data_IF_710434415703
#
_entry.id   IF_710434415703
#
_cell.length_a   1.000
_cell.length_b   1.000
_cell.length_c   1.000
_cell.angle_alpha   90.00
_cell.angle_beta   90.00
_cell.angle_gamma   90.00
#
_symmetry.space_group_name_H-M   'P 1'
#
loop_
_entity.id
_entity.type
_entity.pdbx_description
1 polymer ?
#
# COMPACT_ATOMS: atom_id res chain seq x y z
N UNK A 1 -8.88 -15.17 25.48
CA UNK A 1 -8.42 -15.32 24.77
C UNK A 1 -8.13 -16.23 23.66
N UNK A 2 -7.95 -16.11 22.63
CA UNK A 2 -7.43 -16.98 21.44
C UNK A 2 -6.01 -17.05 21.84
N UNK A 3 -5.59 -18.43 21.91
CA UNK A 3 -4.58 -18.87 21.63
C UNK A 3 -3.93 -18.62 20.50
N UNK A 4 -3.48 -17.77 19.90
CA UNK A 4 -2.72 -17.84 19.18
C UNK A 4 -1.36 -17.48 18.88
N UNK A 5 -0.14 -18.50 19.23
CA UNK A 5 1.56 -18.03 19.41
C UNK A 5 1.90 -17.42 18.01
N UNK A 6 1.60 -16.62 17.85
CA UNK A 6 2.80 -16.01 16.99
C UNK A 6 3.74 -15.64 17.38
N UNK A 7 4.53 -16.46 16.36
CA UNK A 7 6.22 -17.02 16.39
C UNK A 7 7.09 -15.25 16.92
N UNK A 8 7.69 -15.46 17.49
CA UNK A 8 8.41 -13.76 17.88
C UNK A 8 9.07 -13.40 16.55
N UNK A 9 9.59 -13.88 15.78
CA UNK A 9 9.88 -13.65 14.49
C UNK A 9 9.27 -12.48 14.01
N UNK A 10 7.58 -12.71 13.63
CA UNK A 10 6.78 -12.17 13.53
C UNK A 10 6.82 -11.09 14.41
N UNK A 11 6.90 -10.73 15.63
CA UNK A 11 6.34 -9.98 16.33
C UNK A 11 7.11 -8.81 16.56
N UNK A 12 8.66 -9.18 16.27
CA UNK A 12 10.33 -8.36 16.42
C UNK A 12 9.95 -6.62 15.28
N UNK A 13 9.81 -7.31 14.23
CA UNK A 13 9.59 -6.13 13.38
C UNK A 13 8.23 -5.03 13.68
N UNK A 14 7.36 -5.61 14.59
CA UNK A 14 6.18 -4.46 15.03
C UNK A 14 6.85 -3.99 15.95
N UNK A 15 7.65 -4.29 17.07
CA UNK A 15 7.78 -3.69 18.56
C UNK A 15 8.75 -2.35 17.70
N UNK A 16 10.13 -3.25 16.83
CA UNK A 16 10.87 -2.37 16.19
C UNK A 16 10.10 -1.10 15.52
N UNK A 17 8.69 -1.49 14.93
CA UNK A 17 8.07 0.40 13.75
C UNK A 17 7.29 0.69 14.91
N UNK A 18 7.09 0.25 16.14
CA UNK A 18 6.14 0.91 17.54
C UNK A 18 7.26 1.70 17.80
N UNK A 19 8.35 1.41 18.13
CA UNK A 19 9.74 2.07 18.96
C UNK A 19 9.72 3.23 18.07
N UNK A 20 10.11 2.80 16.80
CA UNK A 20 11.06 3.94 15.81
C UNK A 20 9.09 5.15 15.86
N UNK A 21 7.72 4.88 15.72
CA UNK A 21 6.48 5.48 15.80
C UNK A 21 6.58 6.64 16.93
N UNK A 22 6.82 5.77 18.44
CA UNK A 22 6.83 6.38 19.10
C UNK A 22 8.07 7.25 19.40
N UNK A 23 9.28 7.02 18.94
CA UNK A 23 10.44 7.97 18.84
C UNK A 23 9.94 9.72 17.98
N UNK A 24 9.15 9.04 16.79
CA UNK A 24 8.76 10.56 16.56
C UNK A 24 7.33 11.14 16.80
N UNK A 25 7.00 10.41 17.85
CA UNK A 25 6.03 11.43 18.25
C UNK A 25 6.84 12.01 19.58
N UNK A 26 7.78 11.60 19.99
CA UNK A 26 8.78 12.23 21.04
C UNK A 26 9.81 13.25 20.08
N UNK A 27 9.66 13.76 18.71
CA UNK A 27 10.73 14.35 17.83
C UNK A 27 11.81 13.87 17.59
N UNK A 28 12.17 12.40 18.62
CA UNK A 28 13.20 12.06 17.93
C UNK A 28 13.40 11.75 16.77
N UNK A 29 14.17 11.89 15.65
CA UNK A 29 14.46 11.35 14.24
C UNK A 29 15.36 10.39 14.30
N UNK A 30 16.19 10.06 15.21
CA UNK A 30 17.24 9.53 14.77
C UNK A 30 17.04 7.83 14.89
N UNK A 31 15.71 7.60 15.33
CA UNK A 31 15.57 5.72 14.77
C UNK A 31 15.07 5.72 13.89
N UNK A 32 14.55 6.69 12.90
CA UNK A 32 13.48 6.99 11.51
C UNK A 32 14.76 7.10 10.44
N UNK A 33 15.45 7.71 11.05
CA UNK A 33 16.77 8.30 9.86
C UNK A 33 17.22 6.99 9.95
N UNK A 34 17.83 6.32 10.79
CA UNK A 34 18.49 5.19 11.07
C UNK A 34 17.82 4.23 10.08
N UNK A 35 17.11 3.88 10.13
CA UNK A 35 16.15 2.73 9.96
C UNK A 35 16.02 2.90 7.90
N UNK A 36 16.15 4.47 7.97
CA UNK A 36 15.76 4.67 6.88
C UNK A 36 16.91 4.62 6.10
N UNK A 37 17.98 4.66 6.14
CA UNK A 37 19.44 4.44 5.76
C UNK A 37 19.53 2.98 5.36
N UNK A 38 19.34 2.16 6.61
CA UNK A 38 19.47 0.58 6.77
C UNK A 38 18.92 -0.14 5.44
N UNK A 39 17.42 0.65 5.14
CA UNK A 39 16.35 0.12 4.04
C UNK A 39 15.99 0.85 2.86
N UNK A 40 17.50 1.86 2.89
CA UNK A 40 17.50 2.72 1.62
C UNK A 40 17.05 2.23 0.07
N UNK A 41 17.86 0.72 -0.11
CA UNK A 41 17.95 0.08 -1.26
C UNK A 41 16.42 -0.17 -1.74
N UNK A 42 15.69 -0.65 -0.42
CA UNK A 42 14.11 -1.13 -0.59
C UNK A 42 13.04 0.08 -0.75
N UNK A 43 13.45 1.10 -0.16
CA UNK A 43 13.14 2.65 -0.22
C UNK A 43 12.94 3.20 -1.13
N UNK A 44 14.13 2.85 -2.07
CA UNK A 44 14.68 3.67 -3.89
C UNK A 44 13.69 3.05 -4.51
N UNK A 45 13.59 1.33 -4.39
CA UNK A 45 12.59 0.64 -5.39
C UNK A 45 10.95 0.58 -5.35
N UNK A 46 10.36 1.23 -4.46
CA UNK A 46 9.07 1.83 -3.88
C UNK A 46 8.65 3.28 -4.39
N UNK A 47 10.10 3.71 -4.67
CA UNK A 47 10.43 5.28 -4.86
C UNK A 47 9.17 5.97 -3.83
N UNK A 48 10.19 6.10 -2.59
CA UNK A 48 9.69 6.46 -1.27
C UNK A 48 10.35 7.71 -1.11
N UNK A 49 9.90 8.81 -0.53
CA UNK A 49 10.09 10.27 -0.41
C UNK A 49 10.61 10.20 1.11
N UNK A 50 10.70 9.38 1.90
CA UNK A 50 10.68 9.26 3.50
C UNK A 50 11.47 9.56 3.91
N UNK A 51 13.00 9.28 3.32
CA UNK A 51 14.61 9.26 3.90
C UNK A 51 14.73 11.04 3.38
N UNK A 52 14.41 11.82 2.53
CA UNK A 52 14.78 13.56 2.20
C UNK A 52 13.84 13.47 3.05
N UNK A 53 12.44 13.18 3.16
CA UNK A 53 11.71 13.88 4.59
C UNK A 53 11.59 14.07 5.77
N UNK A 54 12.63 13.07 6.46
CA UNK A 54 13.66 12.74 7.25
C UNK A 54 14.88 13.36 7.49
N UNK A 55 15.50 13.37 6.81
CA UNK A 55 16.63 14.62 6.07
C UNK A 55 16.40 16.21 6.46
N UNK A 56 15.21 16.28 5.69
CA UNK A 56 14.56 17.96 5.94
C UNK A 56 14.21 17.98 7.32
N UNK A 57 13.79 17.55 7.80
CA UNK A 57 12.96 17.61 9.60
C UNK A 57 14.13 17.70 10.22
N UNK A 58 15.17 17.23 9.93
CA UNK A 58 16.49 16.78 10.77
C UNK A 58 17.49 18.40 10.79
N UNK A 59 17.37 18.95 9.36
CA UNK A 59 18.06 19.72 9.04
C UNK A 59 17.40 21.40 9.60
N UNK A 60 16.18 21.30 9.45
CA UNK A 60 15.32 22.32 9.99
C UNK A 60 15.44 22.23 11.68
N UNK A 61 15.56 21.16 12.35
CA UNK A 61 15.71 20.99 13.77
C UNK A 61 16.99 21.71 14.20
N UNK A 62 18.29 21.52 12.92
CA UNK A 62 19.57 21.67 13.28
C UNK A 62 19.14 23.86 13.15
N UNK A 63 18.92 24.07 11.89
CA UNK A 63 18.24 25.86 11.49
C UNK A 63 17.89 26.26 12.77
N UNK A 64 16.95 25.71 13.54
CA UNK A 64 16.16 26.18 14.91
C UNK A 64 17.12 26.42 16.12
N UNK A 65 18.32 26.11 16.03
CA UNK A 65 18.66 26.05 17.18
C UNK A 65 19.89 27.26 17.09
N UNK A 66 19.43 28.05 15.89
CA UNK A 66 20.42 28.96 15.82
C UNK A 66 21.79 29.01 15.11
N UNK A 67 21.94 30.77 15.13
CA UNK A 67 23.52 30.81 14.60
C UNK A 67 24.55 29.84 14.79
N UNK A 68 24.39 29.08 16.20
CA UNK A 68 25.40 28.52 16.77
C UNK A 68 26.07 27.10 15.82
N UNK A 69 24.52 26.68 15.21
CA UNK A 69 24.73 25.11 15.19
C UNK A 69 24.80 25.59 13.21
N UNK A 70 25.04 26.90 12.75
CA UNK A 70 25.02 26.99 11.22
C UNK A 70 26.10 26.15 10.51
N UNK A 71 26.90 25.65 11.19
CA UNK A 71 28.51 25.13 10.57
C UNK A 71 27.71 23.02 10.78
N UNK A 72 27.14 22.85 11.83
CA UNK A 72 26.55 21.81 11.66
C UNK A 72 25.56 21.63 10.91
N UNK A 73 24.55 22.38 10.41
CA UNK A 73 23.95 22.27 9.29
C UNK A 73 24.39 22.18 8.13
N UNK A 74 25.65 23.28 8.14
CA UNK A 74 26.22 22.98 6.63
C UNK A 74 26.88 21.68 6.23
N UNK A 75 27.55 21.33 7.49
CA UNK A 75 28.00 19.74 7.25
C UNK A 75 26.98 18.54 7.08
N UNK A 76 25.82 18.72 8.19
CA UNK A 76 24.53 17.98 7.76
C UNK A 76 23.71 18.00 6.27
N UNK A 77 24.22 19.21 5.65
CA UNK A 77 23.69 19.54 4.24
C UNK A 77 24.18 18.61 3.33
N UNK A 78 25.01 17.96 3.20
CA UNK A 78 26.09 17.31 2.45
C UNK A 78 25.23 15.51 2.38
N UNK A 79 24.28 15.60 3.40
CA UNK A 79 23.42 14.31 3.25
C UNK A 79 21.99 14.32 1.95
N UNK A 80 22.36 15.80 1.67
CA UNK A 80 21.16 15.85 0.42
C UNK A 80 21.91 15.50 -0.73
N UNK A 81 23.13 15.22 -0.92
CA UNK A 81 23.40 15.38 -2.46
C UNK A 81 22.52 13.84 -3.27
N UNK A 82 22.53 12.93 -2.59
CA UNK A 82 21.65 11.90 -3.67
C UNK A 82 20.54 12.08 -4.16
N UNK A 83 19.52 13.24 -3.66
CA UNK A 83 18.40 14.08 -3.28
C UNK A 83 18.25 15.10 -4.30
N UNK A 84 19.48 15.64 -5.12
CA UNK A 84 19.39 17.15 -5.54
C UNK A 84 18.96 16.71 -6.58
N UNK A 85 18.67 15.52 -7.86
CA UNK A 85 18.13 15.70 -8.99
C UNK A 85 16.30 15.81 -8.55
N UNK A 86 15.98 15.13 -7.52
CA UNK A 86 14.18 14.85 -7.50
C UNK A 86 13.67 16.25 -6.24
N UNK A 87 14.99 16.65 -5.73
CA UNK A 87 13.81 17.48 -4.94
C UNK A 87 14.81 18.95 -4.99
N UNK A 88 15.35 19.32 -6.11
CA UNK A 88 16.20 20.54 -6.16
C UNK A 88 15.66 21.75 -5.72
N UNK A 89 14.17 22.18 -5.85
CA UNK A 89 13.73 23.74 -6.07
C UNK A 89 13.11 23.27 -3.87
N UNK A 90 12.96 22.53 -3.51
CA UNK A 90 13.02 22.54 -2.15
C UNK A 90 14.64 22.09 -0.78
N UNK A 91 15.39 21.83 -1.84
CA UNK A 91 16.58 22.13 -1.28
C UNK A 91 17.17 23.28 -0.99
N UNK A 92 16.31 24.29 -2.23
CA UNK A 92 16.93 25.95 -2.68
C UNK A 92 16.37 26.12 -1.29
N UNK A 93 15.36 26.05 -1.16
CA UNK A 93 14.23 26.37 0.00
C UNK A 93 14.80 26.44 1.31
N UNK A 94 15.93 25.65 1.53
CA UNK A 94 16.24 24.52 2.37
C UNK A 94 17.54 25.88 2.65
N UNK A 95 18.63 25.43 1.66
CA UNK A 95 19.39 26.72 1.43
C UNK A 95 19.45 27.97 2.06
N UNK A 96 18.16 28.75 1.23
CA UNK A 96 17.71 30.02 1.28
C UNK A 96 16.82 30.20 2.91
N UNK A 97 16.71 29.22 3.36
CA UNK A 97 16.57 29.82 4.68
C UNK A 97 17.40 29.86 5.95
N UNK A 98 18.63 29.38 5.30
CA UNK A 98 19.46 29.79 6.20
C UNK A 98 19.87 30.93 6.17
N UNK A 99 19.60 32.27 5.36
CA UNK A 99 19.98 33.63 5.19
C UNK A 99 19.68 33.97 6.61
N UNK A 100 18.49 33.33 7.31
CA UNK A 100 17.36 33.90 8.64
C UNK A 100 18.07 33.34 9.62
N UNK A 101 18.76 32.78 9.62
CA UNK A 101 19.33 32.06 10.82
C UNK A 101 19.27 33.07 11.83
N UNK A 102 19.79 34.26 11.88
CA UNK A 102 20.41 35.43 12.81
C UNK A 102 18.89 35.82 13.30
N UNK A 103 17.65 36.52 12.83
CA UNK A 103 16.63 36.59 12.83
C UNK A 103 15.84 35.33 13.53
N UNK A 104 15.83 34.13 13.10
CA UNK A 104 15.24 33.04 12.95
C UNK A 104 14.51 33.25 12.52
N UNK A 105 14.59 31.73 11.83
CA UNK A 105 13.03 30.95 10.94
C UNK A 105 11.80 31.24 10.99
N UNK A 106 11.23 31.17 12.27
CA UNK A 106 10.15 31.46 12.49
C UNK A 106 9.71 33.16 12.29
N UNK A 107 10.70 33.87 12.27
CA UNK A 107 10.12 35.21 12.02
C UNK A 107 10.99 35.43 10.13
N UNK A 108 10.70 34.53 9.05
CA UNK A 108 11.46 34.55 7.85
C UNK A 108 10.12 34.09 7.22
N UNK A 109 9.99 34.19 5.68
CA UNK A 109 9.31 33.67 4.69
C UNK A 109 9.18 32.40 4.68
N UNK A 110 9.91 31.38 5.50
CA UNK A 110 10.29 30.49 5.62
C UNK A 110 9.57 29.68 6.91
N UNK A 111 8.91 30.61 7.73
CA UNK A 111 8.29 30.28 8.51
C UNK A 111 6.90 28.68 8.64
N UNK A 112 6.71 28.58 7.59
CA UNK A 112 6.17 27.90 7.07
C UNK A 112 7.04 26.07 7.14
N UNK A 113 8.19 26.02 7.22
CA UNK A 113 8.68 24.82 7.38
C UNK A 113 8.86 24.30 8.65
N UNK A 114 8.74 25.41 9.68
CA UNK A 114 8.58 24.85 11.14
C UNK A 114 6.97 23.99 11.52
N UNK A 115 6.01 24.09 10.53
CA UNK A 115 4.61 23.63 10.99
C UNK A 115 4.39 22.28 11.37
N UNK A 116 3.60 22.04 12.41
CA UNK A 116 3.35 20.60 13.06
C UNK A 116 3.61 19.67 12.18
N UNK A 117 2.34 19.69 11.14
CA UNK A 117 1.82 18.85 9.98
C UNK A 117 3.47 18.13 9.23
N UNK A 118 4.31 18.75 9.61
CA UNK A 118 5.29 17.78 9.01
C UNK A 118 5.53 16.63 9.72
N UNK A 119 5.28 16.68 10.96
CA UNK A 119 5.89 15.71 11.61
C UNK A 119 4.61 14.74 11.84
N UNK A 120 3.54 14.77 11.44
CA UNK A 120 2.15 13.75 11.62
C UNK A 120 2.14 13.03 10.06
N UNK A 121 2.44 13.96 8.77
CA UNK A 121 3.36 13.80 7.77
C UNK A 121 4.49 12.17 7.50
N UNK A 122 5.13 12.72 8.36
CA UNK A 122 6.43 11.80 8.29
C UNK A 122 5.92 10.66 8.92
N UNK A 123 5.00 10.69 10.03
CA UNK A 123 4.28 9.23 10.59
C UNK A 123 3.84 8.33 9.99
N UNK A 124 2.60 9.56 8.84
CA UNK A 124 2.30 8.37 7.97
C UNK A 124 2.71 8.04 6.72
N UNK A 125 3.66 8.83 6.30
CA UNK A 125 4.66 8.20 5.26
C UNK A 125 5.46 6.96 5.72
N UNK A 126 6.08 6.83 6.65
CA UNK A 126 6.80 6.05 7.65
C UNK A 126 6.17 4.45 7.96
N UNK A 127 4.68 4.62 8.37
CA UNK A 127 3.87 3.56 8.51
C UNK A 127 3.69 3.03 7.25
N UNK A 128 3.31 4.01 6.22
CA UNK A 128 2.91 3.05 4.77
C UNK A 128 4.64 2.01 3.90
N UNK A 129 5.38 2.85 4.67
CA UNK A 129 6.53 2.37 3.89
C UNK A 129 6.75 1.18 4.46
N UNK A 130 6.52 1.50 5.79
CA UNK A 130 7.56 0.12 6.31
C UNK A 130 6.76 -0.69 6.57
N UNK A 131 5.46 -0.50 5.98
CA UNK A 131 4.20 -1.68 6.11
C UNK A 131 4.05 -2.25 4.45
N UNK A 132 4.80 -1.60 3.86
CA UNK A 132 4.77 -1.39 2.67
C UNK A 132 6.01 -2.87 2.39
N UNK A 133 6.86 -2.47 2.76
CA UNK A 133 8.63 -3.26 2.92
C UNK A 133 8.13 -4.63 3.35
N UNK A 134 7.66 -4.36 4.14
CA UNK A 134 7.61 -6.47 5.41
C UNK A 134 6.13 -6.94 4.80
N UNK A 135 5.08 -6.54 3.22
CA UNK A 135 4.44 -6.95 2.77
C UNK A 135 3.34 -6.97 3.83
N UNK A 136 3.06 -5.89 4.23
CA UNK A 136 1.55 -6.32 5.34
C UNK A 136 0.84 -4.71 4.82
N UNK A 137 -0.70 -5.34 5.31
CA UNK A 137 -1.48 -4.25 4.90
C UNK A 137 -1.27 -2.88 6.14
N UNK A 138 -1.63 -1.76 5.50
CA UNK A 138 -1.46 0.19 6.37
C UNK A 138 -2.15 -0.28 6.90
N UNK A 139 -3.27 -0.41 6.65
CA UNK A 139 -4.95 -0.75 7.81
C UNK A 139 -5.06 -2.21 8.65
N UNK A 140 -5.12 -2.24 9.55
CA UNK A 140 -5.56 -2.87 10.37
C UNK A 140 -6.81 -3.82 9.86
N UNK A 141 -6.42 -5.12 9.53
CA UNK A 141 -7.21 -6.11 8.89
C UNK A 141 -8.60 -6.38 9.57
N UNK A 142 -8.55 -6.01 11.60
CA UNK A 142 -10.06 -5.56 12.24
C UNK A 142 -10.94 -5.04 11.43
N UNK A 143 -10.23 -3.55 11.73
CA UNK A 143 -10.44 -2.23 11.20
C UNK A 143 -11.75 -1.79 9.64
N UNK A 144 -10.64 -2.71 9.10
CA UNK A 144 -11.14 -3.20 7.77
C UNK A 144 -12.35 -3.95 7.70
N UNK A 145 -12.40 -4.91 8.51
CA UNK A 145 -13.47 -5.96 8.40
C UNK A 145 -14.60 -5.73 9.03
N UNK A 146 -14.48 -4.53 10.11
CA UNK A 146 -15.54 -3.98 10.76
C UNK A 146 -16.16 -3.19 9.96
N UNK A 147 -15.25 -2.00 9.28
CA UNK A 147 -16.15 -1.21 8.33
C UNK A 147 -16.59 -2.05 7.02
N UNK A 148 -16.15 -2.84 6.76
CA UNK A 148 -16.70 -3.58 5.56
C UNK A 148 -18.01 -4.54 5.71
N UNK A 149 -18.30 -4.90 7.00
CA UNK A 149 -19.41 -5.14 7.66
C UNK A 149 -20.27 -4.37 8.35
N UNK A 150 -20.17 -3.09 8.46
CA UNK A 150 -21.06 -1.66 8.23
C UNK A 150 -21.71 -1.09 6.91
N UNK A 151 -20.70 -1.12 6.15
CA UNK A 151 -20.97 -1.09 4.57
C UNK A 151 -22.74 -2.58 4.45
N UNK A 152 -21.73 -3.59 4.63
CA UNK A 152 -22.54 -4.92 4.14
C UNK A 152 -24.27 -4.86 4.99
N UNK A 153 -23.60 -4.75 6.09
CA UNK A 153 -25.26 -5.33 7.08
C UNK A 153 -26.05 -4.62 6.78
N UNK A 154 -26.34 -3.13 6.35
CA UNK A 154 -27.59 -2.97 6.01
C UNK A 154 -28.51 -3.53 4.69
N UNK A 155 -27.52 -3.96 3.49
CA UNK A 155 -28.29 -4.36 2.80
C UNK A 155 -29.08 -5.81 3.09
N UNK A 156 -27.91 -6.81 3.91
CA UNK A 156 -28.17 -7.73 4.37
C UNK A 156 -29.80 -8.03 5.05
N UNK A 157 -29.68 -7.03 5.82
CA UNK A 157 -31.05 -6.94 6.46
C UNK A 157 -31.87 -6.60 5.92
N UNK A 158 -31.91 -5.99 4.73
CA UNK A 158 -33.12 -5.83 3.76
C UNK A 158 -33.70 -6.59 3.11
N UNK A 159 -32.40 -7.62 2.73
CA UNK A 159 -32.85 -8.68 2.23
C UNK A 159 -33.29 -10.00 3.06
N UNK A 160 -32.98 -10.38 4.50
CA UNK A 160 -34.00 -11.15 5.03
C UNK A 160 -34.63 -11.23 4.88
N UNK A 161 -35.66 -9.40 5.55
CA UNK A 161 -36.65 -9.09 5.32
C UNK A 161 -37.46 -9.60 4.38
N UNK A 162 -36.70 -9.18 2.88
CA UNK A 162 -37.77 -9.65 1.79
C UNK A 162 -37.50 -11.32 1.81
N UNK A 163 -36.90 -12.02 1.89
CA UNK A 163 -36.92 -12.99 2.12
C UNK A 163 -37.96 -14.00 2.61
N UNK A 164 -38.25 -13.36 4.11
CA UNK A 164 -39.08 -13.72 4.84
C UNK A 164 -40.59 -13.13 4.73
N UNK A 165 -40.67 -12.47 3.88
CA UNK A 165 -41.72 -11.42 3.89
C UNK A 165 -42.57 -12.69 2.17
N UNK A 166 -41.42 -12.50 1.43
CA UNK A 166 -42.08 -13.09 -0.20
C UNK A 166 -41.75 -14.84 -0.15
N UNK A 167 -41.54 -15.34 1.06
CA UNK A 167 -41.27 -17.15 1.45
C UNK A 167 -40.49 -17.49 0.08
N UNK A 168 -39.41 -16.65 -0.16
CA UNK A 168 -38.33 -17.11 -1.50
C UNK A 168 -37.29 -17.57 -0.66
N UNK A 169 -37.68 -18.64 0.74
CA UNK A 169 -36.70 -19.25 1.22
C UNK A 169 -35.86 -20.57 0.27
N UNK A 170 -36.49 -21.06 -0.80
CA UNK A 170 -35.60 -22.03 -1.43
C UNK A 170 -34.89 -21.51 -2.43
N UNK A 171 -34.47 -19.94 -2.65
CA UNK A 171 -33.89 -19.39 -3.84
C UNK A 171 -32.51 -19.49 -3.45
N UNK A 172 -32.16 -18.92 -2.22
CA UNK A 172 -31.08 -19.02 -1.46
C UNK A 172 -30.61 -20.14 -0.55
N UNK A 173 -29.92 -21.38 -1.52
CA UNK A 173 -30.09 -22.71 -1.06
C UNK A 173 -28.51 -22.87 -0.81
N UNK A 174 -27.75 -22.07 -1.95
CA UNK A 174 -26.17 -22.22 -1.68
C UNK A 174 -25.56 -21.55 -0.41
N UNK A 175 -24.64 -21.94 -0.06
CA UNK A 175 -24.05 -21.71 1.48
C UNK A 175 -22.62 -20.87 0.97
N UNK A 176 -22.46 -20.82 0.05
CA UNK A 176 -21.43 -20.32 -0.79
C UNK A 176 -21.44 -19.11 -0.88
N UNK A 177 -22.63 -18.19 -1.34
CA UNK A 177 -22.98 -17.21 -2.18
C UNK A 177 -23.85 -16.44 -1.24
N UNK A 178 -23.69 -14.61 -1.53
CA UNK A 178 -24.37 -14.23 -1.61
C UNK A 178 -25.79 -14.03 -2.35
N UNK A 179 -27.11 -13.47 -2.08
CA UNK A 179 -28.06 -13.93 -3.00
C UNK A 179 -28.06 -12.52 -3.72
N UNK A 180 -27.44 -10.93 -3.28
CA UNK A 180 -27.05 -9.98 -4.30
C UNK A 180 -25.61 -9.85 -3.85
N UNK A 181 -24.90 -8.86 -5.04
CA UNK A 181 -23.71 -8.29 -4.75
C UNK A 181 -23.57 -7.04 -3.86
N UNK A 182 -22.74 -7.13 -2.77
CA UNK A 182 -22.66 -6.03 -2.33
C UNK A 182 -21.86 -4.98 -2.29
N UNK A 183 -21.62 -3.86 -3.00
CA UNK A 183 -20.70 -3.27 -3.77
C UNK A 183 -20.10 -2.06 -2.50
N UNK A 184 -18.78 -2.66 -2.33
CA UNK A 184 -18.18 -2.11 -0.99
C UNK A 184 -17.29 -0.91 -1.49
N UNK A 185 -17.15 -0.86 -2.63
CA UNK A 185 -15.97 0.45 -3.26
C UNK A 185 -14.60 -0.01 -3.46
N UNK A 186 -14.39 0.91 -4.02
CA UNK A 186 -13.03 -0.05 -5.11
C UNK A 186 -11.55 -0.09 -3.70
N UNK A 187 -11.50 0.84 -2.98
CA UNK A 187 -11.01 0.65 -1.59
C UNK A 187 -10.90 -0.19 -0.85
N UNK A 188 -11.93 -1.35 -1.23
CA UNK A 188 -11.53 -2.73 -0.65
C UNK A 188 -11.15 -3.72 -1.64
N UNK A 189 -10.57 -3.45 -2.52
CA UNK A 189 -10.65 -4.38 -3.37
C UNK A 189 -8.87 -4.37 -3.96
N UNK A 190 -8.64 -5.41 -2.54
CA UNK A 190 -6.79 -5.60 -2.27
C UNK A 190 -6.67 -6.52 -3.47
N UNK A 191 -7.12 -7.41 -4.30
CA UNK A 191 -6.93 -8.46 -5.05
C UNK A 191 -7.31 -8.34 -6.52
N UNK A 192 -6.38 -8.21 -7.22
CA UNK A 192 -6.98 -8.78 -9.05
C UNK A 192 -7.94 -9.62 -8.44
N UNK A 193 -9.24 -9.88 -9.53
CA UNK A 193 -10.11 -10.74 -9.70
C UNK A 193 -10.48 -10.96 -11.30
N UNK A 194 -10.17 -11.97 -11.73
CA UNK A 194 -10.52 -12.85 -13.22
C UNK A 194 -11.64 -13.21 -12.77
N UNK A 195 -12.53 -13.28 -13.63
CA UNK A 195 -13.81 -14.15 -13.90
C UNK A 195 -13.44 -14.42 -15.67
N UNK A 196 -13.39 -15.65 -15.59
CA UNK A 196 -13.42 -16.48 -16.87
C UNK A 196 -14.73 -16.36 -17.73
N UNK A 197 -14.44 -15.63 -18.83
CA UNK A 197 -15.78 -15.23 -19.69
C UNK A 197 -16.28 -16.19 -20.40
N UNK A 198 -15.87 -17.60 -20.41
CA UNK A 198 -16.57 -18.91 -20.92
C UNK A 198 -17.24 -19.41 -19.77
N UNK A 199 -16.57 -19.70 -18.62
CA UNK A 199 -17.40 -20.47 -17.74
C UNK A 199 -17.87 -19.58 -16.60
N UNK A 200 -17.98 -18.49 -16.90
CA UNK A 200 -18.89 -17.17 -16.26
C UNK A 200 -18.32 -17.72 -14.71
N UNK A 201 -16.98 -17.90 -14.25
CA UNK A 201 -16.73 -18.09 -13.00
C UNK A 201 -15.37 -17.27 -12.88
N UNK A 202 -15.19 -16.89 -11.32
CA UNK A 202 -13.70 -16.78 -10.84
C UNK A 202 -12.85 -17.46 -10.76
N UNK A 203 -11.63 -17.20 -11.84
CA UNK A 203 -10.64 -17.92 -11.51
C UNK A 203 -9.65 -17.91 -9.61
N UNK A 204 -9.58 -19.44 -9.29
CA UNK A 204 -8.95 -19.24 -8.49
C UNK A 204 -7.28 -19.54 -8.41
N UNK A 205 -6.67 -20.43 -7.64
CA UNK A 205 -5.19 -20.87 -7.65
C UNK A 205 -5.05 -21.89 -8.68
N UNK A 206 -6.00 -23.01 -8.15
CA UNK A 206 -6.70 -24.21 -9.16
C UNK A 206 -7.06 -24.06 -10.35
N UNK A 207 -7.44 -23.06 -10.30
CA UNK A 207 -8.02 -22.46 -11.91
C UNK A 207 -7.74 -21.14 -12.60
N UNK A 208 -6.39 -20.76 -12.35
CA UNK A 208 -5.66 -20.00 -12.51
C UNK A 208 -6.42 -19.09 -14.27
N UNK A 209 -6.03 -17.66 -14.21
CA UNK A 209 -6.08 -16.84 -15.87
C UNK A 209 -4.96 -17.95 -16.36
N UNK A 210 -5.47 -18.31 -18.04
CA UNK A 210 -4.41 -18.65 -18.80
C UNK A 210 -4.52 -17.66 -20.20
N UNK A 211 -3.47 -17.04 -20.43
CA UNK A 211 -3.61 -16.28 -21.75
C UNK A 211 -2.94 -16.93 -23.13
N UNK A 212 -3.90 -16.60 -24.14
CA UNK A 212 -2.92 -17.68 -25.01
C UNK A 212 -2.65 -16.78 -26.18
N UNK A 213 -2.20 -17.53 -26.69
CA UNK A 213 -0.72 -16.26 -28.08
C UNK A 213 -1.43 -15.37 -28.61
N UNK A 214 -2.61 -15.20 -28.61
CA UNK A 214 -3.60 -13.83 -29.42
C UNK A 214 -3.49 -12.58 -27.97
N UNK A 215 -3.28 -13.06 -27.21
CA UNK A 215 -3.70 -11.64 -25.57
C UNK A 215 -4.57 -12.25 -25.04
N UNK A 216 -5.28 -12.86 -25.68
CA UNK A 216 -6.89 -13.46 -24.72
C UNK A 216 -6.89 -14.26 -23.42
N UNK A 217 -7.69 -13.53 -22.57
CA UNK A 217 -7.62 -14.18 -21.53
C UNK A 217 -8.68 -15.18 -20.81
N UNK A 218 -8.56 -16.68 -20.95
CA UNK A 218 -9.39 -17.67 -19.93
C UNK A 218 -8.98 -18.42 -18.96
N UNK A 219 -9.96 -19.36 -18.20
CA UNK A 219 -9.54 -19.74 -17.07
C UNK A 219 -8.74 -21.21 -17.69
N UNK A 220 -7.88 -21.76 -16.72
CA UNK A 220 -7.38 -22.94 -17.16
C UNK A 220 -8.30 -24.09 -17.57
N UNK A 221 -9.49 -24.39 -17.07
CA UNK A 221 -10.49 -25.38 -17.05
C UNK A 221 -11.54 -24.87 -18.64
N UNK A 222 -11.21 -23.97 -18.52
CA UNK A 222 -12.03 -23.40 -20.17
C UNK A 222 -10.76 -23.55 -21.05
N UNK A 223 -9.63 -23.74 -20.83
CA UNK A 223 -8.94 -23.85 -22.01
C UNK A 223 -8.54 -25.39 -21.88
N UNK A 224 -8.85 -26.31 -21.30
CA UNK A 224 -9.34 -28.02 -21.29
C UNK A 224 -10.21 -28.15 -22.07
N UNK A 225 -11.27 -27.50 -21.32
CA UNK A 225 -12.66 -28.17 -22.45
C UNK A 225 -12.80 -27.41 -23.49
N UNK A 226 -11.96 -26.39 -23.91
CA UNK A 226 -12.10 -25.65 -25.04
C UNK A 226 -11.09 -26.74 -26.33
N UNK A 227 -9.74 -27.67 -25.51
CA UNK A 227 -8.93 -28.27 -26.56
C UNK A 227 -9.90 -29.47 -27.18
N UNK A 228 -9.78 -29.64 -28.53
CA UNK A 228 -10.45 -30.56 -29.42
C UNK A 228 -9.16 -31.28 -30.58
N UNK A 229 -8.61 -32.17 -30.31
CA UNK A 229 -7.39 -33.01 -30.85
C UNK A 229 -6.13 -32.10 -30.06
N UNK A 230 -5.66 -31.77 -29.41
CA UNK A 230 -4.20 -30.96 -28.79
C UNK A 230 -4.68 -29.63 -29.62
N UNK A 231 -5.52 -29.21 -30.36
CA UNK A 231 -5.93 -27.78 -30.63
C UNK A 231 -6.64 -27.16 -29.82
N UNK A 232 -6.51 -25.58 -29.28
CA UNK A 232 -7.53 -24.55 -28.77
C UNK A 232 -7.98 -23.63 -29.93
N UNK A 233 -9.17 -23.28 -30.01
CA UNK A 233 -9.27 -21.99 -30.91
C UNK A 233 -9.51 -21.17 -29.65
N UNK A 234 -9.25 -19.87 -30.09
CA UNK A 234 -9.47 -18.25 -29.05
C UNK A 234 -10.95 -18.62 -29.45
N UNK A 235 -11.98 -18.27 -28.27
CA UNK A 235 -13.51 -18.15 -28.48
C UNK A 235 -13.76 -16.29 -29.14
N UNK A 236 -12.84 -15.70 -28.97
CA UNK A 236 -12.95 -14.01 -29.41
C UNK A 236 -11.89 -13.69 -30.77
N UNK A 237 -11.40 -14.55 -31.27
CA UNK A 237 -10.57 -14.32 -32.51
C UNK A 237 -10.37 -15.73 -33.30
N UNK A 238 -9.69 -15.65 -34.39
CA UNK A 238 -9.74 -16.99 -35.20
C UNK A 238 -8.71 -17.87 -35.02
N UNK A 239 -7.72 -17.39 -34.31
CA UNK A 239 -6.24 -17.66 -33.51
C UNK A 239 -6.85 -19.25 -33.04
N UNK A 240 -5.68 -20.34 -33.95
CA UNK A 240 -5.47 -21.49 -32.76
C UNK A 240 -4.25 -21.74 -32.66
N UNK A 241 -3.83 -22.61 -31.52
CA UNK A 241 -2.66 -22.71 -30.90
C UNK A 241 -2.83 -23.71 -29.83
N UNK A 242 -1.19 -24.46 -29.37
CA UNK A 242 -1.78 -26.00 -28.73
C UNK A 242 -2.01 -25.20 -26.88
N UNK A 243 -2.67 -26.14 -26.37
CA UNK A 243 -2.94 -25.98 -25.15
C UNK A 243 -1.54 -25.62 -24.43
N UNK A 244 -0.75 -26.12 -24.32
CA UNK A 244 0.66 -25.78 -24.33
C UNK A 244 1.47 -24.51 -23.82
N UNK A 245 0.75 -24.33 -25.33
CA UNK A 245 1.59 -22.40 -24.85
C UNK A 245 0.66 -21.21 -24.42
N UNK A 246 -0.38 -22.33 -23.96
CA UNK A 246 -1.25 -20.58 -22.62
C UNK A 246 -0.33 -20.10 -21.90
N UNK A 247 -0.04 -19.64 -21.07
CA UNK A 247 0.88 -18.91 -20.29
C UNK A 247 0.07 -18.74 -19.47
N UNK A 248 -0.19 -19.12 -17.62
CA UNK A 248 -0.24 -18.37 -16.62
C UNK A 248 -0.14 -16.77 -16.46
N UNK A 249 -1.00 -15.96 -15.96
CA UNK A 249 -1.00 -14.51 -15.83
C UNK A 249 -1.47 -14.74 -14.40
N UNK A 250 -0.20 -14.01 -13.75
CA UNK A 250 -0.16 -13.08 -12.71
C UNK A 250 -0.70 -11.86 -12.34
N UNK A 251 -1.11 -11.43 -11.47
CA UNK A 251 -1.38 -10.14 -11.29
C UNK A 251 -1.05 -9.20 -10.23
#
# INVERSE_FOLDING_TARGET
DADLEIAAEKKEPFLELHRILGALKQRDLIPALRWAEENRDNLNEIRSSLEFKLHRLRFIDLLKQGPSHQSQALQYSRNFEAFADRHTRDLQILMGSMLYLQQGIENSPYSHLLAPIYWDEICDVFTRDACTLLGMSVESPLSVSIRAGCLALPPLLNIRQVMQQRQVSGVWSNKEELPVEIDLGREYRYHSIFACPILRQQSTEVNPPMRLICGHVISRDALGKLSNNNKVKCPYCPVEQLPSDAKQVFF
#
